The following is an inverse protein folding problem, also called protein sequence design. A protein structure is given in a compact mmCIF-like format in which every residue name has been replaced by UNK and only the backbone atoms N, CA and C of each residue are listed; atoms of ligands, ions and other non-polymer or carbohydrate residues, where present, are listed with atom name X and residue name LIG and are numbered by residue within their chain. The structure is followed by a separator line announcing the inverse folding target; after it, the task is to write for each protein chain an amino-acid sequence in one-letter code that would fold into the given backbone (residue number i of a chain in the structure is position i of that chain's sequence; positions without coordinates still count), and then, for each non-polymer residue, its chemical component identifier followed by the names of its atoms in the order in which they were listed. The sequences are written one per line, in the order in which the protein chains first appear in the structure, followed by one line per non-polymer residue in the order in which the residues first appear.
data_IF_876708829487
#
_entry.id   IF_876708829487
#
_cell.length_a   1.000
_cell.length_b   1.000
_cell.length_c   1.000
_cell.angle_alpha   90.00
_cell.angle_beta   90.00
_cell.angle_gamma   90.00
#
_symmetry.space_group_name_H-M   'P 1'
#
loop_
_entity.id
_entity.type
_entity.pdbx_description
1 polymer ?
#
# COMPACT_ATOMS: atom_id res chain seq x y z
N UNK A 1 -3.79 22.29 -2.08
CA UNK A 1 -3.14 21.64 -1.89
C UNK A 1 -1.65 22.70 -1.55
N UNK A 2 -1.90 23.25 -0.74
CA UNK A 2 -0.02 24.45 0.04
C UNK A 2 -0.36 24.55 1.84
N UNK A 3 -0.90 24.35 2.26
CA UNK A 3 -0.44 24.35 4.05
C UNK A 3 0.48 23.21 4.39
N UNK A 4 0.71 22.44 3.73
CA UNK A 4 1.32 21.50 4.08
C UNK A 4 3.00 21.48 4.53
N UNK A 5 3.43 22.31 3.27
CA UNK A 5 4.81 22.09 3.40
C UNK A 5 5.33 23.29 4.46
N UNK A 6 4.62 24.32 4.60
CA UNK A 6 5.01 25.14 6.01
C UNK A 6 5.36 25.11 7.49
N UNK A 7 4.48 23.91 7.59
CA UNK A 7 4.81 23.48 8.93
C UNK A 7 5.88 22.41 9.09
N UNK A 8 6.23 21.82 8.27
CA UNK A 8 7.34 20.73 8.42
C UNK A 8 8.63 21.59 8.00
N UNK A 9 8.86 22.84 7.57
CA UNK A 9 10.07 24.12 7.28
C UNK A 9 10.37 24.53 8.96
N UNK A 10 8.57 24.68 9.39
CA UNK A 10 9.38 25.63 10.80
C UNK A 10 9.86 24.83 11.55
N UNK A 11 9.39 23.74 11.51
CA UNK A 11 9.83 22.60 12.78
C UNK A 11 11.33 22.13 12.99
N UNK A 12 12.11 22.55 11.87
CA UNK A 12 13.22 22.28 11.28
C UNK A 12 14.40 23.83 11.89
N UNK A 13 13.45 24.92 12.27
CA UNK A 13 14.30 26.18 12.17
C UNK A 13 14.74 26.32 13.87
N UNK A 14 13.22 25.54 14.67
CA UNK A 14 13.45 25.29 16.43
C UNK A 14 14.87 24.90 16.84
N UNK A 15 15.61 24.31 16.29
CA UNK A 15 16.95 23.20 16.81
C UNK A 15 18.12 24.03 16.68
N UNK A 16 18.40 25.06 15.80
CA UNK A 16 19.41 25.90 15.57
C UNK A 16 20.21 26.82 16.60
N UNK A 17 19.07 27.74 17.50
CA UNK A 17 19.23 28.46 18.30
C UNK A 17 19.62 28.14 19.65
N UNK A 18 19.46 27.00 20.09
CA UNK A 18 20.21 26.49 21.36
C UNK A 18 21.99 26.31 21.62
N UNK A 19 22.82 26.66 20.36
CA UNK A 19 24.18 26.37 20.45
C UNK A 19 24.91 27.41 20.95
N UNK A 20 24.84 28.74 21.15
CA UNK A 20 24.83 30.32 21.84
C UNK A 20 24.96 30.55 23.22
N UNK A 21 24.19 29.92 24.38
CA UNK A 21 24.65 30.30 25.70
C UNK A 21 25.54 29.35 26.43
N UNK A 22 26.69 28.88 25.92
CA UNK A 22 27.30 28.63 27.13
C UNK A 22 28.65 29.73 27.28
N UNK A 23 28.28 30.57 27.92
CA UNK A 23 29.58 31.54 28.62
C UNK A 23 29.20 31.42 30.03
N UNK A 24 30.81 30.71 30.31
CA UNK A 24 31.72 30.68 31.82
C UNK A 24 30.45 30.41 33.01
N UNK A 25 31.35 29.37 33.32
CA UNK A 25 31.36 28.47 34.88
C UNK A 25 32.71 28.27 34.64
N UNK A 26 33.36 27.90 36.31
CA UNK A 26 34.25 27.85 36.76
C UNK A 26 34.55 26.67 37.20
N UNK A 27 36.06 25.70 36.65
CA UNK A 27 36.09 24.72 37.08
C UNK A 27 35.10 23.81 38.66
N UNK A 28 34.40 22.76 38.37
CA UNK A 28 34.15 21.52 39.16
C UNK A 28 34.98 20.25 38.84
N UNK A 29 35.46 19.39 39.85
CA UNK A 29 36.48 18.59 39.72
C UNK A 29 36.36 17.57 39.26
N UNK A 30 37.01 16.49 38.30
CA UNK A 30 37.26 15.42 37.63
C UNK A 30 35.92 14.66 37.77
N UNK A 31 35.08 14.56 37.36
CA UNK A 31 33.84 13.78 37.36
C UNK A 31 33.16 13.17 35.60
N UNK A 32 34.60 13.42 34.57
CA UNK A 32 34.23 13.10 32.78
C UNK A 32 34.00 11.91 32.63
N UNK A 33 33.96 10.87 33.46
CA UNK A 33 33.11 9.14 33.45
C UNK A 33 31.78 8.88 32.92
N UNK A 34 31.60 9.88 34.16
CA UNK A 34 29.60 10.06 34.15
C UNK A 34 29.13 10.76 33.17
N UNK A 35 29.94 11.74 32.68
CA UNK A 35 29.03 12.30 31.08
C UNK A 35 29.34 11.67 30.12
N UNK A 36 30.12 10.82 29.78
CA UNK A 36 30.22 10.30 28.89
C UNK A 36 29.67 9.01 28.67
N UNK A 37 28.90 8.46 29.40
CA UNK A 37 27.89 7.44 30.46
C UNK A 37 26.54 8.05 29.88
N UNK A 38 26.32 9.21 30.11
CA UNK A 38 24.71 9.56 30.19
C UNK A 38 24.87 9.27 28.67
N UNK A 39 25.66 10.96 27.92
CA UNK A 39 25.43 11.21 26.67
C UNK A 39 25.26 9.24 25.74
N UNK A 40 26.02 8.67 25.90
CA UNK A 40 26.01 7.04 25.72
C UNK A 40 24.69 6.71 25.63
N UNK A 41 23.76 6.85 26.72
CA UNK A 41 22.80 6.26 27.25
C UNK A 41 21.81 6.61 26.71
N UNK A 42 21.32 8.04 26.22
CA UNK A 42 20.94 8.94 25.90
C UNK A 42 20.85 8.23 24.29
N UNK A 43 21.54 8.67 23.78
CA UNK A 43 21.80 8.30 22.26
C UNK A 43 21.12 6.38 21.55
N UNK A 44 21.71 5.90 22.92
CA UNK A 44 20.55 4.27 22.54
C UNK A 44 19.82 4.85 22.24
N UNK A 45 18.98 5.24 23.21
CA UNK A 45 17.34 5.70 23.78
C UNK A 45 16.75 6.35 22.79
N UNK A 46 17.42 7.12 22.07
CA UNK A 46 17.09 8.15 20.58
C UNK A 46 17.69 7.02 19.36
N UNK A 47 18.43 6.07 19.21
CA UNK A 47 18.37 5.17 18.30
C UNK A 47 17.22 4.00 18.41
N UNK A 48 16.86 3.85 19.79
CA UNK A 48 15.69 2.66 19.63
C UNK A 48 14.29 3.50 19.39
N UNK A 49 14.20 4.68 20.28
CA UNK A 49 12.84 5.80 19.39
C UNK A 49 12.88 5.78 17.39
N UNK A 50 13.82 5.94 17.48
CA UNK A 50 13.77 6.02 15.76
C UNK A 50 13.55 4.81 15.13
N UNK A 51 14.08 3.57 16.01
CA UNK A 51 13.73 2.41 15.29
C UNK A 51 12.12 1.85 15.13
N UNK A 52 11.78 2.22 15.99
CA UNK A 52 10.15 1.79 16.46
C UNK A 52 9.64 2.96 15.79
N UNK A 53 9.57 4.46 15.63
CA UNK A 53 9.17 5.47 14.64
C UNK A 53 9.00 4.91 13.19
N UNK A 54 10.40 4.31 12.65
CA UNK A 54 10.40 3.71 11.41
C UNK A 54 9.71 1.97 11.57
N UNK A 55 9.27 1.53 12.24
CA UNK A 55 8.75 0.00 12.15
C UNK A 55 7.29 0.98 11.99
N UNK A 56 6.87 1.32 12.73
CA UNK A 56 5.35 1.84 12.93
C UNK A 56 4.79 3.21 11.41
N UNK A 57 6.16 3.61 10.93
CA UNK A 57 5.90 3.71 9.62
C UNK A 57 5.49 2.75 8.46
N UNK A 58 6.88 1.97 8.62
CA UNK A 58 6.59 0.55 7.66
C UNK A 58 5.18 -0.01 8.02
N UNK A 59 4.61 0.04 9.02
CA UNK A 59 3.34 -0.95 9.36
C UNK A 59 2.28 -0.32 8.72
N UNK A 60 2.54 1.08 9.27
CA UNK A 60 0.94 2.12 8.40
C UNK A 60 1.81 1.86 6.66
N UNK A 61 2.50 1.77 5.79
CA UNK A 61 2.54 1.92 4.80
C UNK A 61 2.23 0.16 4.09
N UNK A 62 2.57 -1.18 4.92
CA UNK A 62 1.50 -2.02 4.66
C UNK A 62 0.31 -2.04 4.29
N UNK A 63 0.05 -1.58 5.50
CA UNK A 63 -1.43 -1.43 5.32
C UNK A 63 -2.27 -0.54 4.47
N UNK A 64 -1.31 0.40 4.18
CA UNK A 64 -2.46 1.34 2.98
C UNK A 64 -1.70 0.55 1.71
N UNK A 65 -0.58 -0.22 1.83
CA UNK A 65 -0.68 -1.19 0.02
C UNK A 65 -1.67 -2.06 0.22
N UNK A 66 -2.67 -2.82 1.29
CA UNK A 66 -3.04 -3.60 1.86
C UNK A 66 -4.89 -3.08 1.28
N UNK A 67 -4.85 -2.04 1.80
CA UNK A 67 -6.40 -1.45 1.40
C UNK A 67 -6.13 -0.78 -0.18
N UNK A 68 -5.07 -0.84 -0.92
CA UNK A 68 -5.05 -0.75 -2.21
C UNK A 68 -5.31 -1.57 -2.61
N UNK A 69 -4.89 -2.87 -2.73
CA UNK A 69 -4.72 -4.30 -3.18
C UNK A 69 -6.59 -4.73 -2.92
N UNK A 70 -6.98 -4.59 -1.98
CA UNK A 70 -8.25 -4.30 -1.82
C UNK A 70 -9.28 -4.23 -2.66
N UNK A 71 -9.13 -2.70 -2.64
CA UNK A 71 -10.00 -1.63 -3.83
C UNK A 71 -9.62 -2.48 -5.20
N UNK A 72 -8.60 -2.76 -5.40
CA UNK A 72 -8.15 -3.67 -6.97
C UNK A 72 -9.00 -4.92 -7.02
N UNK A 73 -8.80 -6.07 -6.25
CA UNK A 73 -9.45 -7.03 -5.83
C UNK A 73 -10.93 -6.82 -6.55
N UNK A 74 -11.71 -6.09 -5.42
CA UNK A 74 -13.05 -5.59 -5.82
C UNK A 74 -13.78 -4.93 -6.76
N UNK A 75 -12.56 -4.73 -7.64
CA UNK A 75 -12.90 -4.26 -8.90
C UNK A 75 -12.79 -4.98 -9.97
N UNK A 76 -11.82 -6.04 -9.83
CA UNK A 76 -11.38 -7.14 -10.72
C UNK A 76 -12.90 -8.34 -10.76
N UNK A 77 -13.11 -8.43 -9.04
CA UNK A 77 -14.59 -9.12 -8.83
C UNK A 77 -15.89 -8.32 -9.61
N UNK A 78 -16.16 -7.33 -9.31
CA UNK A 78 -17.20 -6.73 -10.05
C UNK A 78 -16.94 -6.76 -11.45
N UNK A 79 -15.66 -6.94 -12.40
CA UNK A 79 -15.58 -6.96 -13.79
C UNK A 79 -15.94 -8.42 -13.92
N UNK A 80 -15.51 -9.40 -13.23
CA UNK A 80 -15.62 -10.84 -13.31
C UNK A 80 -17.44 -11.37 -13.37
N UNK A 81 -18.44 -10.41 -12.43
CA UNK A 81 -19.55 -10.55 -12.01
C UNK A 81 -20.37 -9.80 -13.09
N UNK A 82 -19.58 -9.19 -13.88
CA UNK A 82 -20.44 -8.26 -15.03
C UNK A 82 -20.21 -9.77 -16.36
N UNK A 83 -19.04 -10.47 -16.65
CA UNK A 83 -18.86 -10.66 -17.89
C UNK A 83 -19.92 -11.78 -17.31
N UNK A 84 -19.89 -12.77 -16.22
CA UNK A 84 -20.91 -13.74 -16.02
C UNK A 84 -22.11 -13.34 -16.33
N UNK A 85 -22.85 -11.80 -15.64
CA UNK A 85 -23.49 -11.67 -16.38
C UNK A 85 -24.28 -11.31 -17.82
N UNK A 86 -23.34 -10.92 -18.45
CA UNK A 86 -23.21 -10.96 -19.98
C UNK A 86 -23.38 -12.41 -20.67
N UNK A 87 -22.55 -13.24 -20.23
CA UNK A 87 -22.66 -14.67 -20.70
C UNK A 87 -23.84 -15.43 -19.90
N UNK A 88 -24.45 -15.13 -19.10
CA UNK A 88 -25.59 -15.56 -18.74
C UNK A 88 -27.08 -15.05 -19.88
N UNK A 89 -26.90 -13.72 -20.43
CA UNK A 89 -27.32 -13.07 -21.47
C UNK A 89 -27.29 -13.89 -22.64
N UNK A 90 -26.60 -13.65 -22.85
CA UNK A 90 -25.82 -14.37 -24.30
C UNK A 90 -26.51 -16.24 -24.04
N UNK A 91 -26.77 -17.11 -23.43
CA UNK A 91 -26.93 -18.16 -22.94
C UNK A 91 -28.46 -18.03 -23.15
N UNK A 92 -29.37 -17.35 -22.40
CA UNK A 92 -31.18 -17.03 -22.79
C UNK A 92 -31.36 -16.55 -23.83
N UNK A 93 -30.75 -16.08 -24.44
CA UNK A 93 -30.35 -15.54 -26.09
C UNK A 93 -30.24 -17.15 -27.18
N UNK A 94 -29.34 -17.06 -26.56
CA UNK A 94 -29.60 -18.63 -27.52
C UNK A 94 -30.62 -19.69 -26.70
N UNK A 95 -31.10 -20.04 -25.79
CA UNK A 95 -32.19 -20.56 -25.22
C UNK A 95 -33.25 -20.19 -25.84
N UNK A 96 -33.72 -18.84 -26.56
CA UNK A 96 -35.03 -18.36 -26.61
C UNK A 96 -34.92 -18.77 -28.16
N UNK A 97 -33.99 -19.36 -28.77
CA UNK A 97 -34.26 -19.84 -30.51
C UNK A 97 -35.57 -20.49 -30.72
N UNK A 98 -36.18 -19.97 -31.93
CA UNK A 98 -37.78 -20.11 -32.05
C UNK A 98 -37.92 -21.81 -32.26
N UNK A 99 -37.93 -22.34 -31.72
CA UNK A 99 -39.38 -23.98 -32.31
C UNK A 99 -39.37 -23.58 -34.02
N UNK A 100 -39.40 -24.63 -34.80
CA UNK A 100 -39.53 -24.95 -35.66
C UNK A 100 -40.59 -24.50 -36.87
N UNK A 101 -41.51 -23.59 -36.47
CA UNK A 101 -42.82 -23.48 -37.00
C UNK A 101 -42.89 -22.16 -37.86
N UNK A 102 -41.94 -20.94 -38.34
CA UNK A 102 -41.65 -20.48 -39.12
C UNK A 102 -40.43 -19.48 -38.44
N UNK A 103 -39.54 -19.51 -38.72
CA UNK A 103 -38.94 -18.39 -37.52
C UNK A 103 -38.98 -17.21 -38.83
N UNK A 104 -39.10 -16.03 -38.08
CA UNK A 104 -38.72 -14.62 -39.43
C UNK A 104 -37.55 -14.54 -38.91
N UNK A 105 -36.97 -14.34 -40.25
CA UNK A 105 -35.78 -14.14 -40.60
C UNK A 105 -35.27 -12.48 -39.93
N UNK A 106 -35.75 -11.43 -39.95
CA UNK A 106 -35.20 -10.44 -39.12
C UNK A 106 -34.76 -10.62 -37.78
N UNK A 107 -36.01 -11.45 -37.11
CA UNK A 107 -35.89 -11.67 -35.55
C UNK A 107 -34.49 -12.82 -35.00
N UNK A 108 -34.11 -13.58 -36.39
CA UNK A 108 -32.60 -13.88 -36.32
C UNK A 108 -31.56 -13.59 -36.39
N UNK A 109 -31.76 -12.10 -37.52
CA UNK A 109 -30.19 -11.47 -37.48
C UNK A 109 -30.34 -10.66 -36.19
N UNK A 110 -31.82 -9.90 -35.57
CA UNK A 110 -31.60 -9.17 -34.74
C UNK A 110 -30.60 -9.81 -33.46
N UNK A 111 -31.40 -11.05 -33.12
CA UNK A 111 -30.19 -11.87 -32.24
C UNK A 111 -29.16 -12.14 -32.91
N UNK A 112 -28.32 -12.29 -33.78
CA UNK A 112 -27.43 -12.53 -33.65
C UNK A 112 -26.43 -11.44 -33.75
N UNK A 113 -27.11 -10.29 -33.84
CA UNK A 113 -26.87 -9.23 -34.12
C UNK A 113 -26.51 -8.24 -32.25
N UNK A 114 -27.18 -8.79 -31.59
CA UNK A 114 -27.29 -8.67 -29.98
C UNK A 114 -26.11 -9.36 -29.59
N UNK A 115 -26.23 -10.51 -29.60
CA UNK A 115 -25.47 -11.76 -29.29
C UNK A 115 -23.64 -11.15 -29.80
N UNK A 116 -23.44 -10.89 -31.07
CA UNK A 116 -22.09 -10.23 -31.20
C UNK A 116 -21.62 -9.08 -30.72
N UNK A 117 -22.47 -8.03 -30.32
CA UNK A 117 -22.09 -7.07 -29.84
C UNK A 117 -21.90 -7.47 -28.57
N UNK A 118 -22.84 -8.29 -27.38
CA UNK A 118 -22.17 -8.56 -26.54
C UNK A 118 -20.95 -9.16 -26.34
N UNK A 119 -20.79 -9.97 -26.98
CA UNK A 119 -19.89 -10.82 -27.37
C UNK A 119 -18.22 -10.24 -27.32
N UNK A 120 -18.53 -9.60 -28.45
CA UNK A 120 -17.17 -8.96 -28.90
C UNK A 120 -17.06 -7.52 -29.00
N UNK A 121 -18.02 -6.80 -28.15
CA UNK A 121 -17.66 -5.62 -27.58
C UNK A 121 -17.58 -5.80 -26.12
N UNK A 122 -18.71 -5.68 -25.13
CA UNK A 122 -18.67 -5.72 -24.24
C UNK A 122 -17.99 -6.64 -23.03
N UNK A 123 -17.64 -8.03 -23.40
CA UNK A 123 -16.53 -9.13 -23.13
C UNK A 123 -15.28 -8.61 -23.07
N UNK A 124 -15.08 -8.19 -24.48
CA UNK A 124 -13.82 -8.01 -24.34
C UNK A 124 -13.36 -6.68 -23.95
N UNK A 125 -14.11 -5.70 -23.74
CA UNK A 125 -14.32 -4.52 -22.95
C UNK A 125 -13.67 -4.66 -21.80
N UNK A 126 -14.54 -5.63 -20.81
CA UNK A 126 -14.26 -6.37 -19.59
C UNK A 126 -12.38 -6.87 -19.59
N UNK A 127 -12.40 -7.58 -20.31
CA UNK A 127 -11.28 -8.23 -20.24
C UNK A 127 -9.81 -7.53 -20.76
N UNK A 128 -10.34 -6.06 -21.84
CA UNK A 128 -9.19 -5.02 -21.94
C UNK A 128 -8.99 -4.61 -20.37
N UNK A 129 -10.27 -4.62 -19.64
CA UNK A 129 -9.58 -4.01 -18.06
C UNK A 129 -8.82 -4.76 -17.00
N UNK A 130 -9.52 -5.85 -17.33
CA UNK A 130 -8.93 -6.92 -16.46
C UNK A 130 -7.37 -7.31 -16.44
N UNK A 131 -6.74 -6.54 -17.02
CA UNK A 131 -5.64 -7.05 -17.91
C UNK A 131 -4.87 -6.02 -17.14
N UNK A 132 -4.83 -4.93 -16.90
CA UNK A 132 -3.97 -3.89 -15.80
C UNK A 132 -4.71 -3.97 -13.88
N UNK A 133 -5.38 -4.30 -14.12
CA UNK A 133 -5.89 -4.36 -13.05
C UNK A 133 -5.23 -5.96 -12.13
N UNK A 134 -4.80 -6.66 -13.06
CA UNK A 134 -3.92 -7.99 -12.92
C UNK A 134 -2.51 -7.76 -12.73
N UNK A 135 -2.11 -6.90 -13.40
CA UNK A 135 -0.58 -6.30 -13.57
C UNK A 135 -0.18 -5.89 -12.14
N UNK A 136 -1.57 -4.45 -12.16
CA UNK A 136 -1.14 -4.09 -10.50
C UNK A 136 -1.74 -4.72 -9.42
N UNK A 137 -2.31 -5.38 -9.37
CA UNK A 137 -2.24 -6.36 -8.16
C UNK A 137 -1.47 -7.36 -7.91
N UNK A 138 -0.37 -7.58 -8.93
CA UNK A 138 1.00 -8.60 -8.60
C UNK A 138 2.19 -7.29 -7.95
N UNK A 139 1.80 -6.27 -8.73
CA UNK A 139 3.06 -4.92 -8.20
C UNK A 139 2.72 -5.06 -6.90
N UNK A 140 1.34 -4.67 -6.36
CA UNK A 140 0.88 -4.55 -5.20
C UNK A 140 1.67 -5.76 -4.19
N UNK A 141 1.13 -7.13 -4.52
CA UNK A 141 1.60 -7.86 -3.80
C UNK A 141 2.67 -7.88 -3.20
N UNK A 142 3.30 -7.92 -4.71
CA UNK A 142 5.56 -7.81 -4.35
C UNK A 142 6.21 -6.82 -3.67
N UNK A 143 5.18 -5.06 -3.72
CA UNK A 143 5.98 -4.28 -2.53
C UNK A 143 5.63 -5.04 -1.54
N UNK A 144 4.03 -5.40 -0.66
CA UNK A 144 3.72 -5.80 0.33
C UNK A 144 5.07 -6.81 0.88
N UNK A 145 5.27 -7.65 0.25
CA UNK A 145 5.72 -8.43 0.42
C UNK A 145 7.69 -7.61 0.76
N UNK A 146 8.17 -7.24 -0.37
CA UNK A 146 9.36 -6.16 -0.13
C UNK A 146 9.19 -5.68 1.14
N UNK A 147 8.23 -5.01 1.59
CA UNK A 147 7.66 -4.01 2.44
C UNK A 147 7.92 -4.43 4.05
N UNK A 148 7.24 -5.91 4.14
CA UNK A 148 7.31 -7.18 5.06
C UNK A 148 8.58 -7.48 5.61
N UNK A 149 9.51 -7.57 4.77
CA UNK A 149 10.99 -8.04 4.74
C UNK A 149 11.49 -6.96 5.30
N UNK A 150 11.74 -6.27 5.11
CA UNK A 150 12.29 -4.37 5.76
C UNK A 150 11.84 -4.27 6.79
N UNK A 151 10.39 -4.72 7.33
CA UNK A 151 9.66 -4.78 8.69
C UNK A 151 10.66 -5.73 9.65
N UNK A 152 10.58 -6.89 9.37
CA UNK A 152 11.39 -8.18 9.62
C UNK A 152 12.84 -7.58 10.13
N UNK A 153 13.36 -7.32 9.02
CA UNK A 153 15.23 -6.40 9.26
C UNK A 153 14.94 -5.55 10.25
N UNK A 154 13.78 -4.58 10.56
CA UNK A 154 13.93 -3.86 11.86
C UNK A 154 13.64 -4.15 12.85
N UNK A 155 13.23 -5.39 13.17
CA UNK A 155 12.24 -6.00 14.16
C UNK A 155 13.69 -6.61 14.99
N UNK A 156 14.60 -7.55 14.11
CA UNK A 156 15.88 -7.83 13.83
C UNK A 156 16.81 -7.24 14.37
N UNK A 157 16.46 -5.65 14.22
CA UNK A 157 17.79 -4.40 14.64
C UNK A 157 17.54 -3.80 15.95
N UNK A 158 15.89 -3.64 15.83
CA UNK A 158 15.68 -3.51 17.40
C UNK A 158 15.66 -4.79 18.48
N UNK A 159 15.17 -6.10 18.09
CA UNK A 159 16.14 -7.58 19.13
C UNK A 159 17.43 -7.31 19.41
N UNK A 160 18.63 -6.65 18.59
CA UNK A 160 19.89 -7.07 18.81
C UNK A 160 19.93 -5.50 19.46
N UNK A 161 19.45 -4.42 19.52
CA UNK A 161 19.43 -3.28 20.77
C UNK A 161 19.59 -3.60 21.82
N UNK A 162 17.48 -4.51 21.83
CA UNK A 162 17.33 -4.61 23.45
C UNK A 162 18.64 -5.38 24.10
N UNK A 163 19.00 -6.73 23.10
CA UNK A 163 20.14 -7.48 23.79
C UNK A 163 21.23 -7.00 24.46
N UNK A 164 21.88 -5.96 23.53
CA UNK A 164 23.06 -5.20 23.88
C UNK A 164 22.95 -3.97 24.61
N UNK A 165 21.68 -3.68 25.32
CA UNK A 165 21.32 -2.88 26.22
C UNK A 165 21.27 -3.79 27.69
N UNK A 166 20.92 -5.14 27.77
CA UNK A 166 20.57 -5.74 29.31
C UNK A 166 22.13 -6.70 29.41
N UNK A 167 22.71 -7.08 28.10
CA UNK A 167 24.27 -7.42 27.87
C UNK A 167 25.38 -6.06 29.12
N UNK A 168 25.03 -4.83 28.78
CA UNK A 168 25.84 -3.93 29.28
C UNK A 168 25.79 -3.66 30.90
#
# INVERSE_FOLDING_TARGET
MKPIIIKITLLLFAFITFIQSVQSQPNPPANEGNTTAAVQSELKKLRFEMLQQRIEFQEWKIKQLDRDLQRVLNEQQQLQDQAQAISRQIAELDAQAPEPIAPQPNAIEERQAMKSALQDEELKRIQVKLQPLNERASELNSQINQEQTVLQELHTKTKALTAAKDAA
#
